data_IF_472791629025
#
_entry.id   IF_472791629025
#
_cell.length_a   1.000
_cell.length_b   1.000
_cell.length_c   1.000
_cell.angle_alpha   90.00
_cell.angle_beta   90.00
_cell.angle_gamma   90.00
#
_symmetry.space_group_name_H-M   'P 1'
#
loop_
_entity.id
_entity.type
_entity.pdbx_description
1 polymer ?
#
# COMPACT_ATOMS: atom_id res chain seq x y z
N UNK A 1 -13.80 4.34 16.36
CA UNK A 1 -12.20 4.34 16.90
C UNK A 1 -11.26 3.71 15.61
N UNK A 2 -10.24 4.39 15.66
CA UNK A 2 -9.50 4.19 14.33
C UNK A 2 -8.58 3.08 14.49
N UNK A 3 -8.25 1.85 13.90
CA UNK A 3 -7.03 1.30 13.70
C UNK A 3 -6.06 1.26 13.01
N UNK A 4 -4.64 0.46 13.09
CA UNK A 4 -3.69 0.59 12.25
C UNK A 4 -2.95 -0.51 11.71
N UNK A 5 -2.55 -0.34 11.04
CA UNK A 5 -1.44 -1.29 10.27
C UNK A 5 -0.30 -0.97 10.23
N UNK A 6 0.83 -1.28 10.73
CA UNK A 6 2.07 -0.90 10.43
C UNK A 6 3.31 -1.76 9.84
N UNK A 7 3.65 -1.78 8.53
CA UNK A 7 4.85 -3.16 8.61
C UNK A 7 5.77 -2.57 7.82
N UNK A 8 7.19 -2.89 7.98
CA UNK A 8 8.19 -2.66 6.91
C UNK A 8 8.96 -3.63 6.28
N UNK A 9 9.78 -3.29 5.55
CA UNK A 9 10.61 -4.52 5.29
C UNK A 9 12.04 -3.47 4.73
N UNK A 10 12.98 -3.85 4.61
CA UNK A 10 14.59 -3.62 4.08
C UNK A 10 14.79 -4.49 2.88
N UNK A 11 15.00 -3.39 1.96
CA UNK A 11 15.39 -3.55 0.21
C UNK A 11 16.58 -3.49 -0.13
N UNK A 12 17.41 -4.92 -0.63
CA UNK A 12 19.06 -4.66 -1.32
C UNK A 12 18.58 -4.01 -2.67
N UNK A 13 18.17 -2.67 -2.33
CA UNK A 13 18.15 -1.99 -3.51
C UNK A 13 17.87 -0.28 -3.28
N UNK A 14 18.69 0.64 -4.21
CA UNK A 14 18.84 1.95 -3.30
C UNK A 14 17.00 2.50 -3.67
N UNK A 15 17.13 3.92 -2.57
CA UNK A 15 15.36 4.35 -2.47
C UNK A 15 15.21 4.77 -3.52
N UNK A 16 15.88 4.92 -4.74
CA UNK A 16 15.48 4.98 -6.55
C UNK A 16 14.51 4.39 -6.65
N UNK A 17 15.25 3.11 -6.37
CA UNK A 17 13.97 1.74 -6.69
C UNK A 17 13.40 1.46 -6.32
N UNK A 18 12.98 1.71 -5.22
CA UNK A 18 11.76 1.17 -4.36
C UNK A 18 10.89 2.26 -5.14
N UNK A 19 11.15 3.99 -5.00
CA UNK A 19 10.13 5.19 -5.45
C UNK A 19 9.42 4.43 -6.49
N UNK A 20 10.42 4.13 -7.93
CA UNK A 20 10.32 3.92 -8.94
C UNK A 20 8.98 2.52 -9.10
N UNK A 21 8.97 1.98 -8.35
CA UNK A 21 7.77 0.91 -8.31
C UNK A 21 6.72 1.52 -7.79
N UNK A 22 6.68 1.96 -6.67
CA UNK A 22 5.27 2.68 -5.75
C UNK A 22 4.66 3.87 -6.38
N UNK A 23 5.71 4.86 -7.34
CA UNK A 23 4.98 5.87 -7.79
C UNK A 23 3.91 6.21 -8.53
N UNK A 24 4.18 4.72 -9.23
CA UNK A 24 3.12 4.65 -10.48
C UNK A 24 1.93 3.65 -9.60
N UNK A 25 0.68 4.44 -9.51
CA UNK A 25 -0.03 3.82 -8.01
C UNK A 25 -1.04 2.54 -9.16
N UNK A 26 -1.24 3.19 -10.68
CA UNK A 26 -1.72 1.83 -11.52
C UNK A 26 -1.20 1.15 -11.38
N UNK A 27 0.24 0.71 -11.26
CA UNK A 27 1.24 -0.80 -10.93
C UNK A 27 0.97 -1.12 -9.82
N UNK A 28 0.36 -0.70 -8.47
CA UNK A 28 0.17 -1.47 -7.62
C UNK A 28 -0.01 -2.90 -7.17
N UNK A 29 -1.20 -3.29 -8.20
CA UNK A 29 -1.44 -4.75 -8.44
C UNK A 29 -0.59 -5.78 -8.91
N UNK A 30 0.75 -5.40 -9.34
CA UNK A 30 1.63 -6.24 -9.59
C UNK A 30 2.59 -6.74 -8.11
N UNK A 31 2.60 -6.01 -7.38
CA UNK A 31 3.28 -6.95 -6.27
C UNK A 31 1.87 -6.62 -5.15
N UNK A 32 0.85 -6.01 -5.14
CA UNK A 32 -0.15 -5.92 -4.16
C UNK A 32 -1.24 -7.34 -4.20
N UNK A 33 -1.11 -8.35 -3.83
CA UNK A 33 -1.71 -9.43 -4.28
C UNK A 33 -3.27 -9.36 -4.02
N UNK A 34 -3.87 -8.67 -3.31
CA UNK A 34 -5.30 -8.25 -2.79
C UNK A 34 -5.81 -7.25 -4.10
N UNK A 35 -4.88 -5.78 -3.93
CA UNK A 35 -5.15 -5.29 -5.61
C UNK A 35 -5.55 -5.19 -6.71
N UNK A 36 -6.79 -6.05 -6.79
CA UNK A 36 -7.16 -6.48 -8.16
C UNK A 36 -6.93 -5.05 -9.42
N UNK A 37 -7.38 -3.99 -9.32
CA UNK A 37 -7.12 -3.26 -10.29
C UNK A 37 -7.07 -1.61 -9.66
N UNK A 38 -6.64 -1.13 -10.36
CA UNK A 38 -6.62 0.72 -10.32
C UNK A 38 -6.39 1.33 -11.35
N UNK A 39 -7.59 2.53 -11.21
CA UNK A 39 -7.91 2.97 -12.52
C UNK A 39 -7.50 4.76 -11.35
N UNK A 40 -6.91 5.11 -12.90
CA UNK A 40 -6.75 6.37 -12.78
C UNK A 40 -7.88 7.47 -13.60
N UNK A 41 -8.53 8.26 -12.36
CA UNK A 41 -9.93 8.79 -12.15
C UNK A 41 -8.83 10.14 -12.88
N UNK A 42 -8.40 11.18 -12.22
CA UNK A 42 -7.53 12.22 -12.64
C UNK A 42 -6.20 12.08 -11.91
N UNK A 43 -5.70 13.14 -11.96
CA UNK A 43 -4.04 13.10 -11.70
C UNK A 43 -3.83 13.08 -10.48
N UNK A 44 -4.60 13.14 -9.09
CA UNK A 44 -4.21 12.50 -7.88
C UNK A 44 -4.93 11.45 -7.36
N UNK A 45 -6.26 11.29 -8.23
CA UNK A 45 -7.74 10.21 -7.35
C UNK A 45 -7.47 8.92 -8.43
N UNK A 46 -7.74 8.01 -7.76
CA UNK A 46 -7.78 6.45 -8.21
C UNK A 46 -9.22 5.41 -8.01
N UNK A 47 -9.53 4.81 -8.74
CA UNK A 47 -11.05 4.27 -8.08
C UNK A 47 -9.56 2.49 -8.08
N UNK A 48 -10.15 1.79 -6.51
CA UNK A 48 -9.31 0.57 -6.60
C UNK A 48 -10.09 -0.31 -6.48
N UNK A 49 -9.91 -1.69 -6.83
CA UNK A 49 -10.73 -2.49 -6.49
C UNK A 49 -9.79 -3.63 -5.49
N UNK A 50 -10.29 -4.03 -4.67
CA UNK A 50 -9.26 -5.14 -3.96
C UNK A 50 -10.22 -6.48 -3.44
N UNK A 51 -9.62 -7.87 -3.35
CA UNK A 51 -10.71 -8.95 -3.04
C UNK A 51 -9.56 -9.38 -2.01
N UNK A 52 -10.66 -9.20 -0.47
CA UNK A 52 -10.22 -9.56 0.91
C UNK A 52 -10.76 -11.07 0.87
N UNK A 53 -10.11 -12.20 1.96
CA UNK A 53 -10.55 -13.24 2.15
C UNK A 53 -12.13 -13.02 2.76
N UNK A 54 -13.11 -13.61 1.59
CA UNK A 54 -14.34 -13.50 2.38
C UNK A 54 -15.45 -12.00 1.11
N UNK A 55 -15.02 -11.29 0.63
CA UNK A 55 -15.09 -9.94 0.53
C UNK A 55 -14.37 -9.40 -0.69
N UNK A 56 -14.75 -8.74 -1.47
CA UNK A 56 -14.42 -7.78 -2.80
C UNK A 56 -14.94 -6.57 -2.36
N UNK A 57 -14.49 -5.42 -2.36
CA UNK A 57 -14.03 -3.82 -2.11
C UNK A 57 -13.80 -3.31 -3.36
N UNK A 58 -14.52 -1.85 -2.98
CA UNK A 58 -14.26 -0.87 -3.71
C UNK A 58 -14.05 0.46 -3.19
N UNK A 59 -13.39 1.47 -3.62
CA UNK A 59 -13.11 2.48 -3.16
C UNK A 59 -12.28 3.31 -4.23
N UNK A 60 -13.03 4.79 -4.16
CA UNK A 60 -11.81 5.80 -4.53
C UNK A 60 -10.98 6.83 -3.63
N UNK A 61 -9.81 6.63 -3.63
CA UNK A 61 -8.86 7.44 -2.95
C UNK A 61 -7.81 8.43 -3.63
N UNK A 62 -8.05 9.41 -2.75
CA UNK A 62 -7.29 10.30 -3.48
C UNK A 62 -5.68 10.32 -2.59
N UNK A 63 -4.44 11.11 -3.83
CA UNK A 63 -3.47 11.31 -3.45
C UNK A 63 -3.16 12.59 -2.58
N UNK A 64 -3.30 11.85 -1.03
CA UNK A 64 -3.04 13.90 -0.05
C UNK A 64 -1.46 14.18 -0.56
N UNK A 65 -0.37 13.36 -0.58
CA UNK A 65 0.46 13.61 -0.26
C UNK A 65 1.24 12.66 -0.99
N UNK A 66 2.32 13.43 -2.15
CA UNK A 66 4.14 12.60 -2.96
C UNK A 66 4.98 13.57 -2.78
N UNK A 67 5.77 13.31 -2.23
CA UNK A 67 7.08 13.40 -2.23
C UNK A 67 8.21 12.46 -2.71
N UNK A 68 8.40 12.74 -3.36
CA UNK A 68 9.96 11.82 -4.71
C UNK A 68 10.70 11.15 -3.33
N UNK A 69 10.79 9.45 -3.30
CA UNK A 69 11.61 9.19 -2.64
C UNK A 69 11.61 9.10 -0.98
N UNK A 70 10.31 10.03 -0.44
CA UNK A 70 10.47 10.18 0.61
C UNK A 70 8.97 9.40 1.52
N UNK A 71 7.71 10.20 0.59
CA UNK A 71 6.39 8.77 0.72
C UNK A 71 5.33 9.31 -0.69
N UNK A 72 4.03 8.23 -0.20
CA UNK A 72 3.03 8.49 -1.01
C UNK A 72 1.81 8.37 0.30
N UNK A 73 1.40 9.55 0.44
CA UNK A 73 -0.21 9.47 1.44
C UNK A 73 -1.61 9.30 0.42
N UNK A 74 -2.02 8.86 0.94
CA UNK A 74 -3.66 8.77 0.16
C UNK A 74 -4.99 8.56 1.36
N UNK A 75 -5.67 9.11 1.01
CA UNK A 75 -7.29 9.04 1.52
C UNK A 75 -8.18 8.94 1.17
N UNK A 76 -9.54 8.04 1.41
CA UNK A 76 -10.47 7.15 0.69
C UNK A 76 -10.97 8.82 0.72
N UNK A 77 -12.22 9.26 -0.40
CA UNK A 77 -13.16 9.86 -0.64
C UNK A 77 -14.39 9.02 -0.72
N UNK A 78 -14.49 7.71 -1.77
CA UNK A 78 -15.46 6.89 -1.50
C UNK A 78 -15.61 6.13 -0.68
N UNK A 79 -16.52 4.92 -0.22
CA UNK A 79 -16.16 3.49 0.00
C UNK A 79 -15.89 3.05 0.97
N UNK A 80 -15.00 2.30 1.54
CA UNK A 80 -14.28 2.15 3.01
C UNK A 80 -13.30 2.88 3.35
N UNK A 81 -14.01 3.17 4.60
CA UNK A 81 -13.03 4.18 5.01
C UNK A 81 -11.45 3.98 5.68
N UNK A 82 -10.52 4.71 4.86
CA UNK A 82 -8.96 4.33 5.44
C UNK A 82 -8.29 5.31 4.85
N UNK A 83 -7.03 5.44 4.99
CA UNK A 83 -5.78 6.48 4.83
C UNK A 83 -4.71 5.63 5.01
N UNK A 84 -4.01 6.00 4.25
CA UNK A 84 -2.18 5.21 4.31
C UNK A 84 -1.42 5.93 3.77
N UNK A 85 0.05 5.83 4.31
CA UNK A 85 1.13 6.05 3.58
C UNK A 85 2.15 5.16 3.32
N UNK A 86 2.99 5.20 2.32
CA UNK A 86 4.18 4.37 2.20
C UNK A 86 5.19 5.70 2.55
N UNK A 87 6.47 5.09 3.13
CA UNK A 87 7.02 6.05 3.39
C UNK A 87 8.59 5.44 3.00
N UNK A 88 9.63 6.12 2.30
CA UNK A 88 10.54 5.79 1.98
C UNK A 88 12.04 5.84 2.63
N UNK A 89 12.82 5.26 3.13
CA UNK A 89 14.11 5.75 4.03
C UNK A 89 15.46 5.43 2.87
N UNK A 90 16.43 6.08 3.25
CA UNK A 90 17.68 5.46 2.28
C UNK A 90 18.15 4.97 3.28
N UNK A 91 18.37 3.63 3.38
CA UNK A 91 19.46 3.26 4.68
C UNK A 91 21.36 3.24 4.10
N UNK A 92 21.04 3.36 2.65
CA UNK A 92 22.66 3.35 2.18
C UNK A 92 22.69 3.42 0.46
N UNK A 93 23.51 4.01 -0.46
CA UNK A 93 23.42 4.21 -1.57
C UNK A 93 22.99 2.93 -2.40
N UNK A 94 23.04 1.20 -1.47
CA UNK A 94 22.37 0.14 -2.09
C UNK A 94 21.77 -0.84 -1.28
N UNK A 95 20.56 0.38 -0.17
CA UNK A 95 19.70 -0.32 0.06
C UNK A 95 18.56 0.62 0.90
N UNK A 96 17.47 0.29 1.21
CA UNK A 96 16.31 1.16 1.47
C UNK A 96 15.32 0.48 2.07
N UNK A 97 14.35 1.20 2.87
CA UNK A 97 13.42 0.87 3.97
C UNK A 97 12.27 1.43 2.93
N UNK A 98 11.36 0.45 3.29
CA UNK A 98 9.83 0.41 2.43
C UNK A 98 8.62 0.72 3.98
N UNK A 99 8.25 1.41 4.04
CA UNK A 99 7.57 1.45 5.60
C UNK A 99 5.49 1.57 4.62
N UNK A 100 4.53 0.98 5.30
CA UNK A 100 3.49 1.05 4.80
C UNK A 100 2.46 0.62 6.31
N UNK A 101 2.27 1.82 6.38
CA UNK A 101 0.86 2.15 7.23
C UNK A 101 -0.20 2.64 7.02
N UNK A 102 -1.49 2.01 7.34
CA UNK A 102 -3.01 2.09 7.05
C UNK A 102 -3.34 1.96 8.36
N UNK A 103 -4.40 3.69 8.48
CA UNK A 103 -5.02 3.84 9.23
C UNK A 103 -6.84 3.36 8.65
N UNK A 104 -7.44 3.13 9.81
CA UNK A 104 -9.00 2.34 9.38
C UNK A 104 -9.88 2.24 10.07
N UNK A 105 -11.12 2.42 9.57
CA UNK A 105 -12.10 2.23 10.47
C UNK A 105 -12.70 0.32 10.87
N UNK A 106 -13.04 0.04 11.92
CA UNK A 106 -12.83 -1.40 12.25
C UNK A 106 -13.95 -1.90 11.40
N UNK A 107 -15.00 -0.52 11.87
CA UNK A 107 -16.84 -0.67 11.48
C UNK A 107 -16.95 -0.97 10.19
N UNK A 108 -16.22 -0.21 9.21
CA UNK A 108 -16.55 -0.33 7.76
C UNK A 108 -15.18 -1.33 7.39
N UNK A 109 -14.24 -1.36 7.62
CA UNK A 109 -13.46 -2.33 7.09
C UNK A 109 -13.08 -3.89 7.57
N UNK A 110 -12.73 -3.94 8.94
CA UNK A 110 -12.73 -4.91 9.55
C UNK A 110 -13.73 -6.24 10.29
N UNK A 111 -14.58 -5.20 10.64
CA UNK A 111 -15.79 -5.96 11.59
C UNK A 111 -16.54 -6.91 10.39
N UNK A 112 -16.64 -6.78 9.34
CA UNK A 112 -17.33 -7.37 8.29
C UNK A 112 -16.62 -8.64 8.08
N UNK A 113 -15.19 -8.43 8.21
CA UNK A 113 -14.09 -10.47 7.87
C UNK A 113 -13.86 -10.67 9.29
N UNK A 114 -14.76 -10.08 10.30
CA UNK A 114 -14.43 -11.24 11.42
C UNK A 114 -13.34 -10.77 11.95
N UNK A 115 -12.01 -11.42 12.83
CA UNK A 115 -11.26 -10.97 13.75
C UNK A 115 -9.62 -11.19 12.31
N UNK A 116 -9.83 -10.18 11.51
CA UNK A 116 -9.22 -10.38 10.56
C UNK A 116 -7.78 -9.38 10.31
N UNK A 117 -7.75 -8.70 12.11
CA UNK A 117 -6.31 -7.86 12.07
C UNK A 117 -5.17 -8.89 12.02
N UNK A 118 -5.14 -10.13 12.47
CA UNK A 118 -3.78 -10.72 11.89
C UNK A 118 -3.56 -11.00 10.11
N UNK A 119 -5.02 -10.83 9.93
CA UNK A 119 -4.86 -11.57 8.88
C UNK A 119 -4.43 -10.00 7.68
N UNK A 120 -5.08 -9.22 8.54
CA UNK A 120 -4.29 -7.80 7.96
C UNK A 120 -2.76 -7.83 7.39
N UNK A 121 -2.22 -8.13 8.74
CA UNK A 121 -0.86 -7.61 8.62
C UNK A 121 -0.51 -9.12 7.87
N UNK A 122 -0.84 -10.57 7.62
CA UNK A 122 -0.32 -11.25 6.99
C UNK A 122 -0.10 -11.00 5.63
N UNK A 123 -1.79 -10.27 5.24
CA UNK A 123 -1.30 -9.91 3.80
C UNK A 123 0.07 -9.11 3.39
N UNK A 124 -0.07 -8.09 4.10
CA UNK A 124 0.56 -7.09 3.87
C UNK A 124 2.22 -7.25 4.32
N UNK A 125 2.29 -8.41 5.24
CA UNK A 125 3.65 -9.16 5.06
C UNK A 125 4.16 -9.65 3.73
N UNK A 126 3.50 -10.63 2.97
CA UNK A 126 3.10 -11.30 1.80
C UNK A 126 3.60 -10.48 0.60
N UNK A 127 2.50 -8.90 0.85
CA UNK A 127 3.10 -8.21 -0.27
C UNK A 127 3.99 -7.30 -0.36
N UNK A 128 4.49 -7.05 0.89
CA UNK A 128 6.55 -6.06 1.14
C UNK A 128 6.72 -7.33 1.08
N UNK A 129 6.71 -8.57 0.97
CA UNK A 129 8.03 -9.57 0.58
C UNK A 129 7.64 -9.86 -1.03
N UNK A 130 6.49 -9.84 -1.59
CA UNK A 130 6.74 -9.68 -3.00
C UNK A 130 7.17 -8.78 -3.81
N UNK A 131 7.12 -7.22 -3.86
CA UNK A 131 7.75 -5.84 -3.67
C UNK A 131 9.18 -6.08 -3.50
N UNK A 132 9.78 -6.70 -2.31
CA UNK A 132 11.35 -6.65 -1.63
C UNK A 132 11.88 -7.25 -3.04
N UNK A 133 11.39 -8.84 -3.42
CA UNK A 133 11.78 -9.55 -4.90
C UNK A 133 11.70 -8.96 -5.87
N UNK A 134 10.91 -8.39 -5.91
CA UNK A 134 10.74 -7.57 -7.78
C UNK A 134 11.32 -6.27 -7.45
N UNK A 135 11.69 -5.22 -6.26
CA UNK A 135 12.53 -4.46 -6.60
C UNK A 135 14.25 -4.90 -6.69
N UNK A 136 14.41 -6.20 -5.68
CA UNK A 136 15.83 -6.84 -5.54
C UNK A 136 16.36 -7.37 -6.95
N UNK A 137 15.23 -7.59 -8.15
CA UNK A 137 15.30 -7.94 -9.16
C UNK A 137 16.00 -7.18 -10.20
N UNK A 138 15.41 -6.35 -10.40
CA UNK A 138 15.10 -4.84 -10.83
C UNK A 138 16.86 -3.92 -10.63
N UNK A 139 17.46 -4.35 -9.52
CA UNK A 139 17.99 -3.54 -9.25
C UNK A 139 19.77 -3.53 -9.62
#
# INVERSE_FOLDING_TARGET
MASSLLEAVDIKAPVAVSWALWKDVEHWPSFLSHVKHVERIDSRTFAWQVSLPGADKSFVAELTEVIPQERIAWRTTEGVHHAGVVTFHRLSDTESRVTLQIEYDPKGFVERLGALTNLDSTLANYDLGEFQRMAEQGA
#
